data_IF_745191555672
#
_entry.id   IF_745191555672
#
_cell.length_a   1.000
_cell.length_b   1.000
_cell.length_c   1.000
_cell.angle_alpha   90.00
_cell.angle_beta   90.00
_cell.angle_gamma   90.00
#
_symmetry.space_group_name_H-M   'P 1'
#
loop_
_entity.id
_entity.type
_entity.pdbx_description
1 polymer ?
#
# COMPACT_ATOMS: atom_id res chain seq x y z
N UNK A 1 -2.21 2.62 -22.22
CA UNK A 1 -1.76 2.86 -20.87
C UNK A 1 -1.59 2.16 -19.83
N UNK A 2 -0.62 1.91 -19.33
CA UNK A 2 -0.03 0.98 -18.24
C UNK A 2 -0.33 1.62 -16.86
N UNK A 3 -1.63 1.26 -16.34
CA UNK A 3 -1.12 1.67 -14.58
C UNK A 3 0.08 1.26 -14.32
N UNK A 4 0.55 1.99 -13.33
CA UNK A 4 1.59 1.60 -12.69
C UNK A 4 1.21 1.07 -11.41
N UNK A 5 1.98 -0.51 -11.76
CA UNK A 5 1.34 -1.18 -9.92
C UNK A 5 2.10 -1.06 -9.01
N UNK A 6 1.24 -0.53 -7.85
CA UNK A 6 2.02 -0.18 -6.80
C UNK A 6 1.73 -1.50 -5.59
N UNK A 7 3.42 -1.59 -5.81
CA UNK A 7 3.39 -2.44 -4.48
C UNK A 7 3.99 -2.08 -3.31
N UNK A 8 2.38 -1.72 -2.24
CA UNK A 8 2.93 -1.87 -0.56
C UNK A 8 3.28 -3.05 0.23
N UNK A 9 4.75 -2.77 0.43
CA UNK A 9 5.52 -3.20 1.49
C UNK A 9 5.61 -3.50 2.58
N UNK A 10 4.35 -4.65 3.35
CA UNK A 10 4.26 -4.40 4.66
C UNK A 10 4.75 -5.46 5.21
N UNK A 11 5.06 -5.05 6.54
CA UNK A 11 5.68 -6.01 8.09
C UNK A 11 4.30 -7.07 7.78
N UNK A 12 4.25 -8.13 8.34
CA UNK A 12 3.61 -8.89 8.17
C UNK A 12 2.25 -8.46 9.15
N UNK A 13 2.48 -8.16 10.31
CA UNK A 13 1.48 -7.35 11.06
C UNK A 13 0.73 -6.74 10.97
N UNK A 14 1.36 -5.99 10.06
CA UNK A 14 0.38 -4.73 9.32
C UNK A 14 -0.07 -3.75 10.26
N UNK A 15 1.05 -3.55 11.61
CA UNK A 15 0.81 -2.97 13.03
C UNK A 15 1.86 -1.24 12.69
N UNK A 16 2.21 -1.42 11.79
CA UNK A 16 3.71 -0.01 11.51
C UNK A 16 2.65 1.03 10.96
N UNK A 17 2.71 2.25 11.98
CA UNK A 17 1.95 3.45 11.81
C UNK A 17 2.54 4.27 10.48
N UNK A 18 3.78 3.95 9.47
CA UNK A 18 3.61 4.14 8.84
C UNK A 18 3.44 3.78 7.21
N UNK A 19 3.29 2.32 7.36
CA UNK A 19 2.72 1.51 6.43
C UNK A 19 0.99 1.94 6.34
N UNK A 20 0.28 2.65 7.96
CA UNK A 20 -1.25 2.69 7.48
C UNK A 20 -1.18 4.19 7.23
N UNK A 21 -0.16 4.95 7.25
CA UNK A 21 -0.50 6.04 6.91
C UNK A 21 -0.51 6.44 5.06
N UNK A 22 0.67 5.06 4.35
CA UNK A 22 0.35 5.27 2.80
C UNK A 22 -0.65 4.28 2.42
N UNK A 23 -0.94 3.34 3.79
CA UNK A 23 -2.26 2.76 2.99
C UNK A 23 -3.79 4.11 2.69
N UNK A 24 -3.43 4.73 3.83
CA UNK A 24 -4.68 5.84 3.63
C UNK A 24 -4.46 6.76 2.58
N UNK A 25 -3.11 7.04 2.16
CA UNK A 25 -2.73 8.02 1.44
C UNK A 25 -3.40 7.54 0.14
N UNK A 26 -2.73 6.31 -0.46
CA UNK A 26 -3.46 5.20 -1.40
C UNK A 26 -4.99 5.27 -1.81
N UNK A 27 -5.64 4.63 -0.50
CA UNK A 27 -6.80 4.74 -0.57
C UNK A 27 -7.90 5.87 -1.10
N UNK A 28 -6.88 7.14 -0.04
CA UNK A 28 -7.79 8.31 -0.36
C UNK A 28 -7.40 8.97 -2.09
N UNK A 29 -6.28 8.24 -2.70
CA UNK A 29 -6.24 8.54 -4.08
C UNK A 29 -7.09 7.42 -5.39
N UNK A 30 -7.95 6.63 -4.73
CA UNK A 30 -8.20 5.13 -5.30
C UNK A 30 -7.28 4.82 -5.96
N UNK A 31 -6.16 4.57 -5.76
CA UNK A 31 -5.18 3.53 -6.78
C UNK A 31 -4.82 2.11 -6.30
N UNK A 32 -5.12 1.76 -7.25
CA UNK A 32 -4.89 0.22 -6.89
C UNK A 32 -3.43 0.12 -6.76
N UNK A 33 -3.20 -1.21 -5.33
CA UNK A 33 -2.29 -1.34 -5.08
C UNK A 33 -2.32 -2.96 -4.61
N UNK A 34 -1.12 -3.50 -4.73
CA UNK A 34 -1.15 -4.59 -4.52
C UNK A 34 -0.18 -5.19 -2.60
N UNK A 35 -0.71 -5.53 -2.03
CA UNK A 35 0.16 -5.83 -0.42
C UNK A 35 1.33 -6.72 -0.86
N UNK A 36 2.40 -6.91 -0.71
CA UNK A 36 3.29 -7.88 -1.03
C UNK A 36 3.93 -8.21 0.86
N UNK A 37 3.54 -9.07 0.96
CA UNK A 37 3.83 -9.78 2.59
C UNK A 37 5.27 -10.59 1.95
N UNK A 38 6.51 -9.58 2.77
CA UNK A 38 7.75 -10.73 2.74
C UNK A 38 8.53 -11.23 4.31
#
# INVERSE_FOLDING_TARGET
MSQPAITLWSDADFFSPYVMSVYVALQEKSLPFYPENR
#
